data_IF_079473162651
#
_entry.id   IF_079473162651
#
_cell.length_a   1.000
_cell.length_b   1.000
_cell.length_c   1.000
_cell.angle_alpha   90.00
_cell.angle_beta   90.00
_cell.angle_gamma   90.00
#
_symmetry.space_group_name_H-M   'P 1'
#
loop_
_entity.id
_entity.type
_entity.pdbx_description
1 polymer ?
#
# COMPACT_ATOMS: atom_id res chain seq x y z
N UNK A 1 15.17 8.34 -9.61
CA UNK A 1 14.06 8.51 -9.09
C UNK A 1 13.68 7.98 -7.87
N UNK A 2 14.77 7.51 -7.09
CA UNK A 2 14.80 6.91 -5.98
C UNK A 2 13.57 7.50 -4.84
N UNK A 3 12.47 7.65 -4.93
CA UNK A 3 11.24 8.27 -3.99
C UNK A 3 10.59 7.07 -3.60
N UNK A 4 10.79 5.84 -4.06
CA UNK A 4 9.99 4.34 -3.75
C UNK A 4 9.96 4.29 -2.26
N UNK A 5 11.04 4.72 -1.41
CA UNK A 5 11.20 4.33 -0.22
C UNK A 5 10.56 4.71 1.05
N UNK A 6 9.40 5.78 0.62
CA UNK A 6 8.57 6.18 1.45
C UNK A 6 7.28 5.35 2.04
N UNK A 7 7.08 4.51 2.22
CA UNK A 7 6.12 3.65 2.41
C UNK A 7 5.32 3.79 3.56
N UNK A 8 4.22 4.09 4.34
CA UNK A 8 3.91 4.33 5.34
C UNK A 8 3.88 3.18 6.30
N UNK A 9 4.60 2.27 6.18
CA UNK A 9 4.73 0.75 6.62
C UNK A 9 5.24 -0.39 5.84
N UNK A 10 6.16 -1.21 7.08
CA UNK A 10 6.05 -2.61 6.35
C UNK A 10 6.09 -3.62 7.01
N UNK A 11 5.63 -4.99 6.61
CA UNK A 11 5.31 -6.39 7.36
C UNK A 11 6.38 -6.82 6.94
N UNK A 12 6.17 -7.89 7.91
CA UNK A 12 6.75 -9.53 7.17
C UNK A 12 5.63 -10.47 7.49
N UNK A 13 6.24 -11.42 6.17
CA UNK A 13 5.51 -12.71 5.99
C UNK A 13 6.23 -13.96 6.68
N UNK A 14 5.77 -14.24 8.09
CA UNK A 14 6.13 -15.19 8.93
C UNK A 14 6.37 -16.42 8.29
N UNK A 15 6.21 -16.94 7.24
CA UNK A 15 6.01 -18.06 6.35
C UNK A 15 7.05 -18.24 5.14
N UNK A 16 7.10 -16.76 4.73
CA UNK A 16 8.53 -16.52 3.52
C UNK A 16 9.36 -15.54 3.67
N UNK A 17 9.26 -14.82 5.12
CA UNK A 17 10.49 -14.03 5.14
C UNK A 17 10.11 -12.63 4.00
N UNK A 18 9.15 -12.93 3.59
CA UNK A 18 8.85 -11.95 2.69
C UNK A 18 8.67 -10.97 3.12
N UNK A 19 9.07 -9.37 3.03
CA UNK A 19 8.61 -7.64 2.86
C UNK A 19 7.43 -7.55 2.29
N UNK A 20 6.88 -7.17 2.79
CA UNK A 20 5.26 -6.31 2.67
C UNK A 20 5.03 -5.11 2.99
N UNK A 21 4.79 -4.34 2.03
CA UNK A 21 4.83 -2.79 2.31
C UNK A 21 3.19 -2.67 2.23
N UNK A 22 3.30 -1.37 3.23
CA UNK A 22 1.73 -0.94 3.02
C UNK A 22 2.03 0.96 2.55
N UNK A 23 1.01 0.85 1.56
CA UNK A 23 0.77 2.18 1.11
C UNK A 23 -0.49 2.60 1.42
N UNK A 24 -0.78 3.81 1.55
CA UNK A 24 -2.03 4.27 2.23
C UNK A 24 -2.11 5.59 1.56
N UNK A 25 -3.27 5.93 0.59
CA UNK A 25 -3.73 7.18 0.42
C UNK A 25 -4.61 7.98 0.14
N UNK A 26 -4.64 8.80 1.15
CA UNK A 26 -5.20 9.50 2.00
C UNK A 26 -5.89 10.69 1.39
N UNK A 27 -5.54 10.53 0.36
CA UNK A 27 -6.79 12.39 0.10
C UNK A 27 -6.68 11.52 -1.84
N UNK A 28 -8.23 10.88 -1.41
CA UNK A 28 -7.91 10.24 -3.14
C UNK A 28 -9.12 11.02 -3.47
N UNK A 29 -9.65 12.28 -3.36
CA UNK A 29 -10.49 12.78 -3.71
C UNK A 29 -10.05 14.49 -4.03
N UNK A 30 -8.65 14.45 -3.90
CA UNK A 30 -7.74 15.48 -4.53
C UNK A 30 -7.05 15.24 -5.56
N UNK A 31 -7.14 15.80 -6.39
CA UNK A 31 -6.75 15.67 -7.93
C UNK A 31 -5.39 15.72 -8.03
N UNK A 32 -4.07 16.44 -7.61
CA UNK A 32 -2.95 16.55 -7.24
C UNK A 32 -2.45 15.38 -6.94
N UNK A 33 -3.12 15.05 -6.02
CA UNK A 33 -2.69 14.29 -4.64
C UNK A 33 -2.55 12.93 -6.16
N UNK A 34 -3.94 12.49 -6.59
CA UNK A 34 -3.99 11.62 -7.32
C UNK A 34 -3.62 11.07 -8.33
N UNK A 35 -3.25 12.42 -9.00
CA UNK A 35 -2.19 12.02 -10.38
C UNK A 35 -0.95 11.72 -9.44
N UNK A 36 -0.03 12.33 -8.36
CA UNK A 36 0.75 11.69 -8.41
C UNK A 36 1.11 9.93 -7.75
N UNK A 37 -0.29 10.03 -7.06
CA UNK A 37 -0.52 8.56 -6.04
C UNK A 37 -0.30 7.40 -7.76
N UNK A 38 -0.98 8.05 -8.75
CA UNK A 38 -0.56 6.94 -9.94
C UNK A 38 0.41 6.99 -10.45
N UNK A 39 1.42 7.68 -10.50
CA UNK A 39 2.86 7.97 -11.13
C UNK A 39 3.39 7.00 -10.11
N UNK A 40 2.77 6.89 -8.82
CA UNK A 40 4.21 6.82 -7.61
C UNK A 40 3.49 4.64 -8.17
N UNK A 41 2.03 4.22 -8.09
CA UNK A 41 1.80 3.18 -8.82
C UNK A 41 2.83 2.36 -9.41
N UNK A 42 2.92 3.38 -11.02
CA UNK A 42 3.26 2.92 -12.11
C UNK A 42 4.69 2.99 -12.02
N UNK A 43 5.57 3.59 -10.69
CA UNK A 43 6.71 3.08 -10.55
C UNK A 43 7.06 1.78 -9.64
N UNK A 44 6.10 1.73 -8.58
CA UNK A 44 6.03 0.74 -8.22
C UNK A 44 6.27 -0.70 -8.62
N UNK A 45 5.46 -1.15 -9.36
CA UNK A 45 4.78 -2.09 -10.67
C UNK A 45 5.75 -2.16 -11.60
N UNK A 46 6.73 -1.03 -12.15
CA UNK A 46 7.88 -1.29 -12.89
C UNK A 46 8.78 -2.11 -11.90
N UNK A 47 9.14 -1.48 -11.23
CA UNK A 47 9.81 -2.40 -10.08
C UNK A 47 9.75 -3.31 -9.60
N UNK A 48 8.79 -3.82 -9.88
CA UNK A 48 8.58 -5.31 -9.54
C UNK A 48 8.12 -5.78 -8.34
N UNK A 49 7.28 -4.46 -7.45
CA UNK A 49 6.44 -4.31 -6.56
C UNK A 49 4.70 -4.08 -6.73
N UNK A 50 4.27 -5.28 -6.68
CA UNK A 50 3.25 -5.31 -7.36
C UNK A 50 1.63 -5.25 -6.43
N UNK A 51 1.02 -4.36 -6.26
CA UNK A 51 -0.11 -4.34 -5.11
C UNK A 51 -0.70 -5.66 -5.33
N UNK A 52 -1.53 -6.35 -4.03
CA UNK A 52 -1.73 -7.16 -3.70
C UNK A 52 -0.60 -8.80 -2.99
N UNK A 53 0.37 -7.99 -3.92
CA UNK A 53 1.52 -9.51 -3.31
C UNK A 53 2.69 -8.97 -2.54
N UNK A 54 2.91 -7.66 -2.83
CA UNK A 54 4.08 -6.88 -2.04
C UNK A 54 3.78 -5.63 -1.73
N UNK A 55 2.64 -4.71 -2.17
CA UNK A 55 2.00 -4.04 -1.17
C UNK A 55 0.26 -3.80 -1.23
N UNK A 56 0.13 -3.76 0.51
CA UNK A 56 -0.59 -3.49 0.66
C UNK A 56 -1.43 -1.86 0.47
N UNK A 57 -2.59 -1.85 -0.12
CA UNK A 57 -3.19 -0.55 -0.60
C UNK A 57 -4.21 -0.21 0.28
N UNK A 58 -4.49 1.26 0.77
CA UNK A 58 -5.35 1.35 1.60
C UNK A 58 -6.08 3.10 1.01
N UNK A 59 -7.21 3.20 1.04
CA UNK A 59 -7.43 4.31 0.53
C UNK A 59 -8.68 4.91 1.32
N UNK A 60 -8.47 6.38 1.41
CA UNK A 60 -9.55 7.22 1.87
C UNK A 60 -9.88 8.86 1.01
N UNK A 61 -10.82 9.33 1.60
CA UNK A 61 -11.53 10.56 1.20
C UNK A 61 -11.69 11.27 2.34
N UNK A 62 -11.99 12.59 2.11
CA UNK A 62 -12.36 13.38 3.32
C UNK A 62 -13.94 13.26 3.66
N UNK A 63 -14.44 12.21 3.15
CA UNK A 63 -15.70 11.62 3.06
C UNK A 63 -16.08 10.15 3.45
N UNK A 64 -14.51 9.82 3.22
CA UNK A 64 -14.82 8.04 3.82
C UNK A 64 -13.23 7.82 4.50
N UNK A 65 -13.14 7.83 5.53
CA UNK A 65 -11.97 7.70 6.26
C UNK A 65 -11.38 5.89 6.20
N UNK A 66 -10.12 5.63 6.43
CA UNK A 66 -10.00 4.43 6.24
C UNK A 66 -10.71 3.77 8.06
N UNK A 67 -10.98 2.47 7.91
CA UNK A 67 -11.47 1.44 8.54
C UNK A 67 -9.94 0.37 9.24
N UNK A 68 -9.60 0.96 11.02
CA UNK A 68 -8.80 0.06 11.19
C UNK A 68 -8.99 -1.42 10.81
N UNK A 69 -10.14 -1.64 10.91
CA UNK A 69 -10.74 -3.01 11.11
C UNK A 69 -10.23 -4.15 9.48
N UNK A 70 -10.43 -3.29 8.44
CA UNK A 70 -10.02 -3.66 7.26
C UNK A 70 -8.78 -3.80 7.31
N UNK A 71 -7.81 -2.65 7.76
CA UNK A 71 -6.72 -2.91 7.56
C UNK A 71 -5.99 -3.87 8.46
N UNK A 72 -6.47 -4.46 10.00
CA UNK A 72 -6.24 -5.52 10.22
C UNK A 72 -6.52 -6.64 9.56
N UNK A 73 -7.40 -6.94 8.98
CA UNK A 73 -7.70 -8.27 7.89
C UNK A 73 -6.90 -8.07 6.87
N UNK A 74 -6.29 -7.06 6.42
CA UNK A 74 -5.50 -7.19 4.62
C UNK A 74 -4.14 -7.35 5.20
N UNK A 75 -3.81 -6.92 6.89
CA UNK A 75 -2.15 -7.38 7.31
C UNK A 75 -2.30 -8.73 7.36
N UNK A 76 -3.04 -9.35 8.57
CA UNK A 76 -3.29 -10.54 8.84
C UNK A 76 -3.60 -11.78 7.27
N UNK A 77 -3.99 -11.20 6.49
CA UNK A 77 -4.16 -12.02 5.21
C UNK A 77 -3.08 -12.11 4.42
N UNK A 78 -2.32 -10.74 4.10
CA UNK A 78 -0.91 -10.85 3.73
C UNK A 78 0.37 -11.01 4.37
N UNK A 79 0.49 -10.95 5.11
CA UNK A 79 1.48 -11.34 6.36
C UNK A 79 1.24 -13.11 6.94
N UNK A 80 0.41 -13.53 6.53
CA UNK A 80 0.15 -15.26 7.02
C UNK A 80 0.11 -15.84 5.71
N UNK A 81 -0.07 -15.26 4.52
CA UNK A 81 -0.27 -16.07 3.70
C UNK A 81 1.05 -16.71 2.94
N UNK A 82 0.66 -18.28 2.96
CA UNK A 82 1.71 -19.47 2.84
C UNK A 82 1.96 -19.38 0.76
#
# INVERSE_FOLDING_TARGET
MGNIKRFFQTYLNVHTGKIIYWEHAGRMDDLYYTNDFVKKMNAYITNNLLPGRDIILTFETMGSTLDITVVKKLVREMCLRK
#
